data_IF_744861593039
#
_entry.id   IF_744861593039
#
_cell.length_a   1.000
_cell.length_b   1.000
_cell.length_c   1.000
_cell.angle_alpha   90.00
_cell.angle_beta   90.00
_cell.angle_gamma   90.00
#
_symmetry.space_group_name_H-M   'P 1'
#
loop_
_entity.id
_entity.type
_entity.pdbx_description
1 polymer ?
#
# COMPACT_ATOMS: atom_id res chain seq x y z
N UNK A 1 28.12 -6.00 10.89
CA UNK A 1 28.48 -7.42 9.76
C UNK A 1 27.39 -8.50 10.59
N UNK A 2 26.58 -9.29 9.54
CA UNK A 2 25.16 -9.88 10.00
C UNK A 2 26.33 -11.63 9.73
N UNK A 3 26.10 -12.12 10.31
CA UNK A 3 27.04 -13.60 10.45
C UNK A 3 26.52 -14.40 9.67
N UNK A 4 27.25 -14.90 8.67
CA UNK A 4 27.85 -15.45 7.05
C UNK A 4 27.65 -14.61 6.49
N UNK A 5 26.88 -14.82 5.15
CA UNK A 5 26.90 -14.02 3.40
C UNK A 5 25.65 -13.40 3.39
N UNK A 6 24.53 -13.57 4.70
CA UNK A 6 23.22 -12.30 4.46
C UNK A 6 23.81 -11.08 4.85
N UNK A 7 23.32 -9.98 3.66
CA UNK A 7 23.38 -9.05 3.47
C UNK A 7 22.07 -7.92 3.88
N UNK A 8 20.64 -8.56 3.83
CA UNK A 8 19.66 -8.55 3.98
C UNK A 8 18.52 -9.41 4.88
N UNK A 9 17.30 -9.12 5.21
CA UNK A 9 16.74 -10.01 5.47
C UNK A 9 15.12 -9.16 6.13
N UNK A 10 13.99 -9.88 5.49
CA UNK A 10 12.64 -8.96 5.32
C UNK A 10 11.66 -9.99 5.42
N UNK A 11 10.46 -9.70 6.54
CA UNK A 11 9.07 -10.67 6.62
C UNK A 11 8.78 -11.12 5.08
N UNK A 12 8.10 -11.95 4.19
CA UNK A 12 7.47 -12.17 3.39
C UNK A 12 6.18 -11.47 3.70
N UNK A 13 5.20 -10.89 2.70
CA UNK A 13 3.92 -10.52 2.81
C UNK A 13 3.74 -9.77 3.51
N UNK A 14 4.46 -8.84 4.52
CA UNK A 14 4.11 -8.33 5.15
C UNK A 14 3.93 -6.71 5.37
N UNK A 15 3.84 -6.21 4.01
CA UNK A 15 4.01 -4.33 4.16
C UNK A 15 2.78 -4.75 4.40
N UNK A 16 2.41 -3.10 5.27
CA UNK A 16 1.21 -2.69 6.38
C UNK A 16 1.30 -3.23 7.62
N UNK A 17 1.73 -4.30 7.65
CA UNK A 17 1.59 -4.91 8.89
C UNK A 17 2.50 -3.98 10.08
N UNK A 18 1.87 -4.01 11.16
CA UNK A 18 2.40 -3.21 12.10
C UNK A 18 3.41 -3.47 13.27
N UNK A 19 3.95 -5.07 12.93
CA UNK A 19 4.89 -5.70 13.32
C UNK A 19 5.49 -6.50 12.31
N UNK A 20 5.60 -6.42 10.99
CA UNK A 20 6.29 -7.24 10.08
C UNK A 20 6.69 -5.91 8.86
N UNK A 21 6.03 -4.91 8.87
CA UNK A 21 6.18 -4.47 7.46
C UNK A 21 7.79 -3.76 7.77
N UNK A 22 8.85 -4.66 8.06
CA UNK A 22 9.92 -4.42 8.21
C UNK A 22 11.01 -5.29 7.59
N UNK A 23 12.17 -4.45 7.36
CA UNK A 23 13.22 -5.53 6.25
C UNK A 23 14.91 -4.74 7.04
N UNK A 24 15.59 -5.56 7.26
CA UNK A 24 17.04 -5.04 7.84
C UNK A 24 17.56 -5.21 6.19
N UNK A 25 18.72 -4.26 6.12
CA UNK A 25 19.88 -3.86 4.86
C UNK A 25 21.22 -3.94 5.54
N UNK A 26 22.06 -4.68 4.97
CA UNK A 26 23.48 -3.99 5.77
C UNK A 26 24.19 -2.89 4.38
N UNK A 27 24.76 -2.15 5.18
CA UNK A 27 25.56 -1.17 4.03
C UNK A 27 27.12 -2.06 3.76
N UNK A 28 26.40 -2.54 2.51
CA UNK A 28 27.60 -3.72 2.22
C UNK A 28 28.91 -3.78 1.53
N UNK A 29 28.35 -2.08 0.41
CA UNK A 29 29.32 -1.62 -0.74
C UNK A 29 29.43 -0.71 -0.92
N UNK A 30 30.37 0.06 -1.05
CA UNK A 30 31.03 1.54 -1.26
C UNK A 30 29.81 1.94 -2.14
N UNK A 31 28.92 0.84 -3.63
CA UNK A 31 28.36 1.51 -4.69
C UNK A 31 26.71 1.26 -4.04
N UNK A 32 26.58 2.87 -4.00
CA UNK A 32 24.88 3.05 -3.27
C UNK A 32 24.15 2.45 -3.90
N UNK A 33 24.39 2.33 -5.03
CA UNK A 33 22.94 1.21 -6.33
C UNK A 33 23.30 -0.20 -5.75
N UNK A 34 24.29 -0.83 -5.10
CA UNK A 34 24.45 -2.01 -4.84
C UNK A 34 23.20 -2.54 -3.24
N UNK A 35 23.40 -0.96 -2.70
CA UNK A 35 22.81 -1.67 -1.58
C UNK A 35 21.64 -1.27 -1.25
N UNK A 36 21.31 -0.20 -2.70
CA UNK A 36 19.53 0.04 -3.01
C UNK A 36 19.26 -0.74 -3.55
N UNK A 37 19.39 -2.00 -4.69
CA UNK A 37 18.95 -3.25 -4.94
C UNK A 37 19.18 -4.19 -4.16
N UNK A 38 20.09 -4.30 -3.10
CA UNK A 38 19.44 -5.39 -1.64
C UNK A 38 18.21 -4.48 -1.14
N UNK A 39 17.77 -3.05 -0.98
CA UNK A 39 17.11 -3.21 -0.19
C UNK A 39 15.79 -3.25 -0.99
N UNK A 40 15.65 -3.03 -2.25
CA UNK A 40 14.97 -3.56 -3.30
C UNK A 40 14.38 -4.72 -3.28
N UNK A 41 15.29 -6.09 -2.69
CA UNK A 41 15.10 -6.93 -2.67
C UNK A 41 14.40 -7.51 -1.42
N UNK A 42 14.75 -6.83 -0.40
CA UNK A 42 13.75 -7.12 1.06
C UNK A 42 12.39 -5.98 0.86
N UNK A 43 12.52 -5.21 0.37
CA UNK A 43 10.97 -4.91 -0.10
C UNK A 43 10.87 -5.56 -0.94
N UNK A 44 11.37 -6.12 -1.82
CA UNK A 44 10.17 -7.11 -2.67
C UNK A 44 9.53 -7.80 -2.12
N UNK A 45 10.48 -8.92 -0.75
CA UNK A 45 9.68 -9.73 0.20
C UNK A 45 8.56 -9.18 0.73
N UNK A 46 8.47 -8.06 1.47
CA UNK A 46 7.64 -7.27 1.97
C UNK A 46 6.08 -7.59 1.03
N UNK A 47 6.47 -6.80 -0.21
CA UNK A 47 5.06 -6.86 -1.34
C UNK A 47 5.54 -8.08 -1.72
N UNK A 48 5.76 -9.64 -1.20
CA UNK A 48 5.22 -11.07 -1.43
C UNK A 48 5.72 -11.42 -2.66
N UNK A 49 7.26 -10.81 -2.94
CA UNK A 49 7.69 -11.66 -4.27
C UNK A 49 8.86 -12.80 -3.13
N UNK A 50 8.84 -13.75 -3.91
CA UNK A 50 10.32 -14.87 -3.37
C UNK A 50 11.61 -14.75 -4.26
N UNK A 51 12.57 -15.53 -4.14
CA UNK A 51 13.56 -15.60 -4.87
C UNK A 51 13.33 -16.04 -6.21
N UNK A 52 14.08 -15.49 -7.10
CA UNK A 52 13.94 -16.24 -8.35
C UNK A 52 14.37 -18.00 -8.57
N UNK A 53 13.75 -18.71 -9.61
CA UNK A 53 14.00 -19.83 -9.99
C UNK A 53 14.76 -19.90 -11.66
N UNK A 54 15.25 -20.78 -11.97
CA UNK A 54 15.99 -21.01 -13.09
C UNK A 54 15.25 -20.60 -14.19
N UNK A 55 13.81 -20.60 -13.95
CA UNK A 55 12.36 -19.97 -15.06
C UNK A 55 11.83 -18.93 -15.07
N UNK A 56 12.48 -17.48 -14.08
CA UNK A 56 12.97 -16.19 -13.89
C UNK A 56 13.22 -15.52 -14.90
N UNK A 57 12.79 -14.83 -15.58
CA UNK A 57 13.77 -13.77 -16.65
C UNK A 57 13.56 -12.72 -16.23
N UNK A 58 14.46 -11.96 -16.95
CA UNK A 58 14.76 -10.30 -16.66
C UNK A 58 15.48 -10.00 -17.84
N UNK A 59 15.99 -8.57 -18.35
CA UNK A 59 16.90 -8.49 -19.60
C UNK A 59 18.52 -8.74 -19.17
N UNK A 60 18.45 -8.78 -17.92
CA UNK A 60 19.89 -9.23 -17.20
C UNK A 60 19.62 -10.38 -16.92
N UNK A 61 21.29 -11.42 -16.98
CA UNK A 61 21.06 -12.58 -16.28
C UNK A 61 20.63 -12.60 -14.32
N UNK A 62 20.82 -11.24 -13.88
CA UNK A 62 20.34 -11.24 -12.70
C UNK A 62 19.75 -10.61 -12.44
N UNK A 63 18.33 -10.89 -11.85
CA UNK A 63 17.20 -9.77 -11.48
C UNK A 63 17.20 -9.53 -9.75
N UNK A 64 16.42 -8.32 -9.85
CA UNK A 64 16.45 -8.38 -8.04
C UNK A 64 16.33 -9.28 -7.10
N UNK A 65 15.63 -9.95 -7.50
CA UNK A 65 14.81 -11.32 -6.36
C UNK A 65 15.76 -12.71 -6.88
N UNK A 66 17.31 -12.35 -7.04
CA UNK A 66 18.06 -13.42 -7.07
C UNK A 66 18.57 -13.68 -5.86
N UNK A 67 18.75 -15.34 -5.63
CA UNK A 67 18.88 -15.40 -3.90
C UNK A 67 20.57 -14.92 -3.75
N UNK A 68 21.14 -14.53 -4.23
CA UNK A 68 22.41 -14.44 -4.53
C UNK A 68 23.15 -13.29 -4.63
N UNK A 69 24.05 -12.47 -4.35
CA UNK A 69 25.18 -11.39 -4.84
C UNK A 69 25.73 -12.16 -5.65
N UNK A 70 26.04 -10.55 -6.75
CA UNK A 70 27.14 -10.70 -7.74
C UNK A 70 27.63 -9.54 -7.98
N UNK A 71 28.53 -9.57 -8.75
CA UNK A 71 29.38 -8.61 -8.45
C UNK A 71 28.85 -7.05 -10.41
N UNK A 72 27.52 -8.17 -10.81
CA UNK A 72 26.62 -7.62 -11.57
C UNK A 72 25.41 -6.71 -10.61
N UNK A 73 24.84 -6.08 -10.82
CA UNK A 73 23.84 -4.93 -9.58
C UNK A 73 22.56 -4.95 -10.76
N UNK A 74 21.60 -5.79 -10.05
CA UNK A 74 20.39 -5.83 -11.24
C UNK A 74 19.55 -4.38 -10.94
N UNK A 75 18.79 -4.05 -11.39
CA UNK A 75 17.71 -3.00 -11.68
C UNK A 75 16.03 -3.21 -11.85
N UNK A 76 15.89 -4.53 -12.74
CA UNK A 76 14.86 -5.07 -12.84
C UNK A 76 14.50 -6.21 -11.96
N UNK A 77 13.06 -6.15 -11.83
CA UNK A 77 12.36 -7.43 -11.36
C UNK A 77 12.06 -8.58 -12.33
N UNK A 78 12.28 -9.46 -12.25
CA UNK A 78 12.32 -10.81 -12.92
C UNK A 78 10.49 -10.77 -13.24
N UNK A 79 9.90 -11.52 -14.21
CA UNK A 79 8.51 -12.07 -14.67
C UNK A 79 7.85 -12.96 -13.22
N UNK A 80 8.48 -13.94 -12.68
CA UNK A 80 8.12 -14.44 -11.42
C UNK A 80 7.79 -13.41 -10.57
N UNK A 81 8.77 -12.16 -10.61
CA UNK A 81 8.48 -11.42 -9.02
C UNK A 81 7.39 -10.79 -9.19
N UNK A 82 7.32 -9.81 -10.34
CA UNK A 82 5.93 -9.35 -10.72
C UNK A 82 4.94 -9.80 -10.94
N UNK A 83 4.54 -11.30 -10.85
CA UNK A 83 3.65 -11.84 -10.86
C UNK A 83 3.02 -12.87 -9.42
N UNK A 84 3.96 -12.85 -8.28
CA UNK A 84 3.71 -12.79 -7.53
C UNK A 84 3.69 -11.67 -6.53
N UNK A 85 4.01 -10.20 -6.70
CA UNK A 85 3.62 -9.09 -6.46
C UNK A 85 1.83 -8.82 -6.98
N UNK A 86 1.60 -8.85 -8.22
CA UNK A 86 0.33 -9.11 -8.76
C UNK A 86 -0.54 -9.68 -8.02
N UNK A 87 -0.44 -11.39 -7.61
CA UNK A 87 -0.91 -12.21 -6.75
C UNK A 87 -1.10 -11.94 -5.40
N UNK A 88 0.29 -11.17 -4.79
CA UNK A 88 0.28 -10.57 -3.41
C UNK A 88 -1.37 -9.47 -3.42
N UNK A 89 -0.84 -8.57 -4.08
CA UNK A 89 -1.78 -7.28 -4.47
C UNK A 89 -3.34 -7.64 -4.37
N UNK A 90 -3.75 -8.38 -5.34
CA UNK A 90 -4.79 -8.98 -5.28
C UNK A 90 -5.70 -9.97 -4.23
N UNK A 91 -4.70 -11.09 -3.47
CA UNK A 91 -5.03 -11.68 -2.62
C UNK A 91 -5.72 -10.76 -1.59
N UNK A 92 -4.34 -9.76 -1.08
CA UNK A 92 -4.60 -9.03 0.43
C UNK A 92 -4.80 -7.24 0.07
N UNK A 93 -4.68 -6.56 -1.16
CA UNK A 93 -4.96 -5.08 -1.17
C UNK A 93 -4.61 -4.66 0.24
N UNK A 94 -3.28 -4.16 0.27
CA UNK A 94 -2.65 -3.53 1.69
C UNK A 94 -3.42 -2.57 2.09
N UNK A 95 -4.34 -1.89 2.51
CA UNK A 95 -4.70 -0.47 2.56
C UNK A 95 -3.80 0.71 2.78
N UNK A 96 -2.44 0.49 3.45
CA UNK A 96 -1.80 1.62 3.94
C UNK A 96 -0.96 2.49 2.61
N UNK A 97 -0.59 1.23 1.39
CA UNK A 97 0.14 1.30 -0.04
C UNK A 97 -1.26 2.39 -0.89
N UNK A 98 -2.74 2.18 -0.45
CA UNK A 98 -3.27 3.17 -1.28
C UNK A 98 -3.69 4.63 -0.95
N UNK A 99 -3.01 5.80 0.13
CA UNK A 99 -3.25 6.70 -0.78
C UNK A 99 -1.50 7.62 -0.48
N UNK A 100 -1.55 8.35 -1.35
CA UNK A 100 -0.32 9.55 -1.44
C UNK A 100 -0.24 10.17 -0.58
N UNK A 101 1.19 10.10 -0.03
CA UNK A 101 1.91 10.52 1.10
C UNK A 101 1.65 12.59 0.71
N UNK A 102 1.33 13.11 1.55
CA UNK A 102 1.30 14.40 1.43
C UNK A 102 2.64 15.06 1.39
N UNK A 103 2.45 16.34 0.65
CA UNK A 103 3.52 17.10 0.23
C UNK A 103 5.12 17.40 1.39
N UNK A 104 4.08 17.74 2.60
CA UNK A 104 5.00 18.32 3.47
C UNK A 104 5.82 16.77 4.54
N UNK A 105 5.32 16.15 4.32
CA UNK A 105 6.01 14.17 4.82
C UNK A 105 7.18 13.79 4.31
N UNK A 106 7.04 14.14 3.10
CA UNK A 106 8.56 13.60 2.12
C UNK A 106 9.29 15.00 2.49
N UNK A 107 10.44 14.33 3.28
CA UNK A 107 11.51 14.82 3.80
C UNK A 107 12.63 14.61 2.58
N UNK A 108 12.83 13.97 1.50
CA UNK A 108 13.90 13.59 0.21
C UNK A 108 13.96 15.06 -0.19
N UNK A 109 15.21 15.42 -0.86
CA UNK A 109 14.88 16.21 -1.90
C UNK A 109 14.36 16.08 -2.83
N UNK A 110 13.20 17.11 -3.86
CA UNK A 110 12.47 16.61 -5.03
C UNK A 110 13.57 16.86 -5.82
N UNK A 111 13.29 15.51 -6.76
CA UNK A 111 13.67 14.97 -8.12
C UNK A 111 12.58 14.81 -8.97
N UNK A 112 12.69 15.71 -9.94
CA UNK A 112 11.77 15.65 -10.88
C UNK A 112 12.23 14.62 -11.92
N UNK A 113 11.46 14.10 -12.56
CA UNK A 113 11.00 12.71 -12.92
C UNK A 113 10.57 11.78 -12.75
N UNK A 114 10.62 11.88 -11.46
CA UNK A 114 10.65 10.24 -10.48
C UNK A 114 9.10 9.86 -10.61
N UNK A 115 8.18 10.40 -11.56
CA UNK A 115 6.84 10.12 -11.52
C UNK A 115 5.59 10.84 -10.18
N UNK A 116 6.78 11.45 -9.27
CA UNK A 116 6.06 11.68 -7.98
C UNK A 116 6.15 13.03 -7.88
N UNK A 117 4.74 13.63 -7.51
CA UNK A 117 4.72 15.71 -7.48
C UNK A 117 5.45 15.22 -5.80
N UNK A 118 6.62 16.33 -5.86
CA UNK A 118 7.35 16.58 -4.68
C UNK A 118 7.51 18.21 -4.11
N UNK A 119 8.02 18.80 -3.43
CA UNK A 119 8.04 19.92 -2.63
C UNK A 119 8.86 20.85 -3.75
N UNK A 120 8.03 21.58 -4.60
CA UNK A 120 8.78 22.66 -5.64
C UNK A 120 8.39 22.54 -7.00
N UNK A 121 7.81 21.28 -7.00
CA UNK A 121 7.55 21.02 -8.22
C UNK A 121 6.18 21.53 -8.61
N UNK A 122 5.61 21.83 -9.48
CA UNK A 122 3.91 21.58 -9.98
C UNK A 122 3.08 20.54 -10.40
N UNK A 123 3.67 19.89 -11.11
CA UNK A 123 3.92 18.13 -11.68
C UNK A 123 4.96 17.60 -11.73
N UNK A 124 4.79 15.87 -11.82
CA UNK A 124 6.04 15.43 -12.25
C UNK A 124 4.82 13.68 -13.03
N UNK A 125 5.59 13.60 -14.57
CA UNK A 125 5.15 12.73 -14.96
C UNK A 125 5.89 12.13 -15.64
N UNK A 126 7.40 11.76 -14.84
CA UNK A 126 8.55 10.37 -15.13
C UNK A 126 9.38 11.17 -16.23
N UNK A 127 10.22 10.38 -16.89
CA UNK A 127 11.27 11.16 -17.51
C UNK A 127 10.61 11.77 -19.41
N UNK A 128 11.62 12.33 -19.83
CA UNK A 128 11.12 13.02 -20.77
C UNK A 128 10.16 11.67 -21.96
N UNK A 129 11.24 10.45 -21.95
CA UNK A 129 10.95 9.55 -22.44
C UNK A 129 9.53 8.66 -22.44
N UNK A 130 9.07 8.47 -20.84
CA UNK A 130 8.01 7.71 -20.28
C UNK A 130 6.58 8.69 -20.34
N UNK A 131 7.07 10.26 -20.04
CA UNK A 131 6.06 11.38 -19.75
C UNK A 131 4.97 11.35 -21.05
N UNK A 132 3.81 10.89 -20.85
CA UNK A 132 2.71 11.58 -21.80
C UNK A 132 1.57 12.62 -21.41
N UNK A 133 1.99 13.18 -20.31
CA UNK A 133 1.14 13.98 -19.63
C UNK A 133 1.39 15.07 -20.34
N UNK A 134 0.60 15.78 -21.35
CA UNK A 134 0.67 16.73 -22.07
C UNK A 134 0.52 18.46 -21.06
N UNK A 135 -0.38 17.93 -19.90
CA UNK A 135 -0.37 19.34 -19.11
C UNK A 135 1.26 19.66 -18.37
N UNK A 136 2.06 18.50 -18.29
CA UNK A 136 3.48 18.52 -17.46
C UNK A 136 4.59 18.91 -18.02
N UNK A 137 5.53 19.80 -17.90
CA UNK A 137 7.01 19.37 -18.70
C UNK A 137 7.54 18.69 -18.10
N UNK A 138 8.46 17.82 -18.36
CA UNK A 138 8.75 16.39 -17.72
C UNK A 138 10.32 16.64 -17.70
N UNK A 139 10.82 17.96 -18.22
CA UNK A 139 12.22 18.64 -18.29
C UNK A 139 12.34 19.99 -16.75
N UNK A 140 11.16 20.06 -16.98
CA UNK A 140 11.10 21.27 -15.41
C UNK A 140 10.09 20.93 -14.26
N UNK A 141 9.45 19.89 -14.41
CA UNK A 141 8.44 19.07 -13.47
C UNK A 141 7.59 21.13 -13.15
N UNK A 142 7.35 21.68 -14.54
CA UNK A 142 6.22 22.52 -14.87
C UNK A 142 4.71 22.66 -15.43
N UNK A 143 4.32 23.37 -14.62
CA UNK A 143 2.98 23.13 -15.65
C UNK A 143 3.40 23.25 -17.16
N UNK A 144 2.80 22.56 -17.86
CA UNK A 144 2.22 23.56 -19.57
C UNK A 144 1.68 24.66 -19.50
N UNK A 145 2.29 26.08 -20.78
CA UNK A 145 1.23 27.16 -20.72
C UNK A 145 -0.75 26.62 -20.89
N UNK A 146 -1.30 27.32 -19.78
CA UNK A 146 -2.28 27.45 -19.54
C UNK A 146 -2.71 26.06 -18.83
N UNK A 147 -2.24 24.85 -18.27
CA UNK A 147 -2.56 24.50 -17.88
C UNK A 147 -3.25 24.46 -15.85
N UNK A 148 -3.96 24.19 -15.48
CA UNK A 148 -4.23 24.57 -14.41
C UNK A 148 -3.78 22.86 -13.66
N UNK A 149 -4.02 22.27 -13.70
CA UNK A 149 -3.42 21.02 -12.73
C UNK A 149 -2.48 19.81 -14.41
N UNK A 150 -1.83 18.96 -13.80
CA UNK A 150 -1.47 17.91 -14.60
C UNK A 150 -2.31 16.29 -14.05
N UNK A 151 -2.09 16.18 -12.73
CA UNK A 151 -2.33 15.19 -12.19
C UNK A 151 -3.43 15.51 -10.88
N UNK A 152 -4.00 14.04 -10.51
CA UNK A 152 -5.46 13.86 -9.58
C UNK A 152 -6.58 13.85 -10.03
N UNK A 153 -7.23 13.12 -9.13
CA UNK A 153 -8.71 12.57 -9.71
C UNK A 153 -9.50 13.52 -10.05
N UNK A 154 -9.24 15.30 -9.76
CA UNK A 154 -9.93 15.86 -10.30
C UNK A 154 -9.76 17.07 -11.45
N UNK A 155 -8.60 16.44 -11.87
CA UNK A 155 -8.16 16.83 -13.21
C UNK A 155 -8.58 16.50 -14.61
N UNK A 156 -9.12 17.43 -14.87
CA UNK A 156 -9.13 16.72 -16.57
C UNK A 156 -9.11 17.64 -17.93
N UNK A 157 -8.31 17.57 -18.87
CA UNK A 157 -7.96 18.23 -19.54
C UNK A 157 -6.59 19.31 -19.25
N UNK A 158 -5.84 19.06 -18.62
CA UNK A 158 -5.06 20.10 -18.01
C UNK A 158 -6.16 21.31 -16.82
N UNK A 159 -7.12 21.09 -16.82
CA UNK A 159 -8.18 21.64 -15.80
C UNK A 159 -8.55 21.29 -14.75
N UNK A 160 -8.90 21.80 -13.83
CA UNK A 160 -9.70 21.54 -12.35
C UNK A 160 -11.21 21.29 -13.41
N UNK A 161 -11.48 20.21 -12.52
CA UNK A 161 -13.04 19.31 -13.03
C UNK A 161 -14.12 20.50 -12.33
N UNK A 162 -15.12 20.56 -12.93
CA UNK A 162 -16.01 21.60 -11.77
C UNK A 162 -16.55 20.99 -10.33
N UNK A 163 -16.96 21.94 -9.71
CA UNK A 163 -17.66 21.46 -8.49
C UNK A 163 -18.49 20.55 -8.51
N UNK A 164 -18.42 19.89 -7.50
CA UNK A 164 -19.65 18.69 -7.35
C UNK A 164 -19.90 17.54 -8.73
N UNK A 165 -18.09 17.47 -9.29
CA UNK A 165 -18.00 16.16 -10.10
C UNK A 165 -17.64 15.51 -9.31
N UNK A 166 -17.86 13.95 -9.28
CA UNK A 166 -17.77 12.80 -8.25
C UNK A 166 -15.78 12.82 -8.88
N UNK A 167 -15.13 12.13 -8.13
CA UNK A 167 -13.60 11.98 -7.88
C UNK A 167 -13.42 10.63 -7.22
N UNK A 168 -13.94 10.31 -5.71
CA UNK A 168 -14.12 8.63 -5.73
C UNK A 168 -15.89 8.72 -5.54
N UNK A 169 -16.06 7.31 -5.67
CA UNK A 169 -17.58 7.04 -5.86
C UNK A 169 -17.52 6.21 -4.44
N UNK A 170 -18.80 6.21 -3.48
CA UNK A 170 -19.01 5.50 -2.73
C UNK A 170 -19.35 3.93 -2.68
N UNK A 171 -18.25 3.63 -1.85
CA UNK A 171 -17.65 2.11 -1.87
C UNK A 171 -19.09 0.85 -1.93
N UNK A 172 -19.97 1.06 -0.66
CA UNK A 172 -21.16 0.77 0.05
C UNK A 172 -21.58 1.85 0.70
N UNK A 173 -22.59 1.59 1.45
CA UNK A 173 -24.30 1.95 2.12
C UNK A 173 -23.40 2.60 3.53
N UNK A 174 -22.16 3.02 3.79
CA UNK A 174 -21.16 3.07 5.25
C UNK A 174 -20.14 4.14 4.17
N UNK A 175 -19.74 4.49 3.49
CA UNK A 175 -18.80 5.10 2.25
C UNK A 175 -19.84 6.13 1.71
N UNK A 176 -19.12 7.54 1.49
CA UNK A 176 -19.54 8.73 1.23
C UNK A 176 -18.67 8.77 -0.52
N UNK A 177 -19.21 9.48 -1.43
CA UNK A 177 -18.86 9.74 -2.82
C UNK A 177 -18.09 10.89 -2.51
N UNK A 178 -16.72 11.02 -2.79
CA UNK A 178 -16.06 12.73 -2.51
C UNK A 178 -16.42 13.16 -3.98
N UNK A 179 -16.35 14.50 -4.10
CA UNK A 179 -16.90 15.74 -5.35
C UNK A 179 -15.54 16.61 -5.41
N UNK A 180 -15.35 16.91 -6.54
CA UNK A 180 -14.28 18.23 -6.76
C UNK A 180 -14.47 18.88 -6.39
N UNK A 181 -14.23 19.98 -5.56
CA UNK A 181 -14.06 21.57 -5.05
C UNK A 181 -14.09 22.38 -6.46
N UNK A 182 -13.91 22.14 -7.73
CA UNK A 182 -13.83 23.22 -8.43
C UNK A 182 -12.08 23.69 -8.46
N UNK A 183 -11.48 23.79 -7.95
CA UNK A 183 -10.43 24.66 -7.70
C UNK A 183 -9.12 23.81 -7.14
N UNK A 184 -9.04 22.56 -7.03
CA UNK A 184 -8.20 21.98 -6.60
C UNK A 184 -8.00 20.73 -7.86
N UNK A 185 -7.00 20.17 -7.87
CA UNK A 185 -6.64 19.06 -8.79
C UNK A 185 -6.80 17.72 -7.90
N UNK A 186 -7.23 17.56 -6.72
CA UNK A 186 -6.82 16.40 -5.93
C UNK A 186 -8.75 16.40 -5.26
N UNK A 187 -8.48 14.90 -5.32
CA UNK A 187 -10.09 14.54 -5.08
C UNK A 187 -9.72 14.94 -3.11
N UNK A 188 -11.03 15.58 -2.12
CA UNK A 188 -11.22 15.47 -1.02
C UNK A 188 -10.81 14.56 -0.06
N UNK A 189 -10.54 14.18 1.07
CA UNK A 189 -10.02 13.46 1.67
C UNK A 189 -11.67 12.01 1.83
N UNK A 190 -11.10 11.19 2.04
CA UNK A 190 -12.16 9.82 1.59
C UNK A 190 -13.10 10.00 3.24
N UNK A 191 -14.40 10.45 3.09
CA UNK A 191 -15.29 10.87 4.00
C UNK A 191 -16.65 9.40 4.46
N UNK A 192 -16.40 9.24 5.74
CA UNK A 192 -17.78 8.12 5.58
C UNK A 192 -19.07 9.03 6.20
N UNK A 193 -20.21 7.69 6.29
CA UNK A 193 -21.01 7.68 7.18
C UNK A 193 -20.52 7.50 8.62
N UNK A 194 -21.17 8.57 9.09
CA UNK A 194 -21.08 8.47 11.24
C UNK A 194 -20.78 7.22 11.58
N UNK A 195 -19.63 6.58 12.67
CA UNK A 195 -20.18 5.92 13.33
C UNK A 195 -20.72 5.36 13.94
N UNK A 196 -21.68 4.28 13.80
CA UNK A 196 -22.96 3.36 14.28
C UNK A 196 -23.74 4.20 13.94
N UNK A 197 -24.07 4.03 12.11
CA UNK A 197 -25.48 3.70 11.51
C UNK A 197 -25.44 2.66 10.80
N UNK A 198 -26.54 1.86 11.05
CA UNK A 198 -27.17 0.75 11.18
C UNK A 198 -26.69 0.70 9.22
N UNK A 199 -26.30 -0.15 8.90
CA UNK A 199 -25.59 -1.18 7.41
C UNK A 199 -26.08 -2.82 7.24
N UNK A 200 -26.18 -2.85 6.41
CA UNK A 200 -26.65 -4.29 6.09
C UNK A 200 -27.90 -4.54 6.85
N UNK A 201 -28.96 -4.05 6.30
CA UNK A 201 -30.30 -4.10 6.60
C UNK A 201 -30.59 -3.59 7.97
N UNK A 202 -29.73 -3.57 9.03
CA UNK A 202 -29.54 -3.50 10.44
C UNK A 202 -28.91 -4.55 10.96
N UNK A 203 -28.04 -5.42 10.13
CA UNK A 203 -27.04 -6.74 10.31
C UNK A 203 -25.70 -6.13 11.33
N UNK A 204 -25.67 -4.85 10.87
CA UNK A 204 -24.44 -4.42 11.54
C UNK A 204 -24.54 -2.64 11.66
N UNK A 205 -23.38 -1.84 12.02
CA UNK A 205 -23.23 -0.43 12.23
C UNK A 205 -21.69 -0.45 11.38
N UNK A 206 -22.24 0.78 10.97
CA UNK A 206 -21.38 1.70 9.91
C UNK A 206 -19.91 2.17 10.82
N UNK A 207 -18.70 1.54 10.50
CA UNK A 207 -17.25 1.53 11.41
C UNK A 207 -16.19 2.19 10.19
N UNK A 208 -15.67 3.64 10.24
CA UNK A 208 -14.71 3.65 9.22
C UNK A 208 -15.33 3.29 7.75
N UNK A 209 -16.14 3.66 7.37
CA UNK A 209 -16.33 3.56 6.19
C UNK A 209 -16.69 1.99 5.84
N UNK A 210 -16.60 1.26 6.81
CA UNK A 210 -17.01 -0.50 6.30
C UNK A 210 -18.37 -0.84 7.30
N UNK A 211 -18.59 -1.65 6.99
CA UNK A 211 -19.87 -2.42 8.06
C UNK A 211 -19.37 -4.07 8.47
N UNK A 212 -19.10 -3.70 9.29
CA UNK A 212 -18.18 -4.76 10.08
C UNK A 212 -19.22 -5.70 10.41
N UNK A 213 -19.11 -6.92 10.05
CA UNK A 213 -19.91 -8.27 10.25
C UNK A 213 -19.45 -9.25 11.01
N UNK A 214 -19.32 -10.41 11.98
CA UNK A 214 -18.85 -11.36 12.34
C UNK A 214 -18.78 -12.67 11.32
N UNK A 215 -19.87 -12.49 10.73
CA UNK A 215 -19.88 -13.67 9.52
C UNK A 215 -19.06 -13.33 8.20
N UNK A 216 -19.15 -11.63 7.91
CA UNK A 216 -18.43 -11.09 7.05
C UNK A 216 -16.43 -11.85 7.38
N UNK A 217 -16.40 -11.40 8.57
CA UNK A 217 -15.03 -11.50 9.28
C UNK A 217 -14.82 -13.36 9.13
N UNK A 218 -15.59 -14.08 9.52
CA UNK A 218 -15.38 -15.38 9.45
C UNK A 218 -15.16 -15.51 7.88
N UNK A 219 -15.86 -15.19 6.91
CA UNK A 219 -15.34 -15.36 5.35
C UNK A 219 -14.45 -14.86 4.90
N UNK A 220 -13.81 -13.86 5.08
CA UNK A 220 -12.49 -13.21 4.88
C UNK A 220 -11.52 -13.87 5.67
N UNK A 221 -11.50 -14.65 6.85
CA UNK A 221 -10.67 -15.61 7.48
C UNK A 221 -10.29 -16.82 7.03
N UNK A 222 -11.92 -17.51 6.89
CA UNK A 222 -11.63 -19.09 6.50
C UNK A 222 -12.70 -19.74 5.10
N UNK A 223 -12.46 -18.38 4.54
CA UNK A 223 -13.92 -18.52 3.01
C UNK A 223 -14.56 -18.31 2.71
N UNK A 224 -15.27 -18.26 1.37
CA UNK A 224 -16.75 -17.99 1.55
C UNK A 224 -18.27 -18.90 2.13
N UNK A 225 -17.55 -20.10 2.29
CA UNK A 225 -18.67 -20.88 3.35
C UNK A 225 -18.83 -20.52 4.94
N UNK A 226 -17.69 -20.35 5.03
CA UNK A 226 -17.14 -19.69 6.72
C UNK A 226 -18.67 -19.22 7.17
N UNK A 227 -19.50 -19.51 8.56
CA UNK A 227 -20.03 -18.80 9.28
C UNK A 227 -19.93 -18.83 10.39
N UNK A 228 -20.80 -17.32 11.22
CA UNK A 228 -20.66 -17.30 12.68
C UNK A 228 -20.47 -18.44 13.46
N UNK A 229 -19.11 -18.35 14.44
CA UNK A 229 -19.67 -19.51 15.64
C UNK A 229 -21.28 -19.12 16.62
N UNK A 230 -21.12 -20.68 16.63
CA UNK A 230 -21.92 -20.97 18.16
C UNK A 230 -21.63 -19.84 18.95
N UNK A 231 -22.73 -19.38 20.12
CA UNK A 231 -22.43 -18.10 21.47
C UNK A 231 -20.90 -18.64 22.19
N UNK A 232 -21.21 -20.35 22.70
CA UNK A 232 -20.73 -21.12 23.55
C UNK A 232 -19.23 -21.20 22.94
N UNK A 233 -18.66 -21.03 21.82
CA UNK A 233 -17.51 -20.88 21.66
C UNK A 233 -16.47 -19.29 21.97
N UNK A 234 -17.26 -18.14 22.36
CA UNK A 234 -16.60 -17.06 22.47
C UNK A 234 -16.19 -16.97 23.98
N UNK A 235 -16.98 -18.33 24.84
CA UNK A 235 -16.55 -18.58 26.15
C UNK A 235 -14.85 -18.39 26.30
N UNK A 236 -13.89 -18.94 25.37
CA UNK A 236 -12.85 -19.18 25.07
C UNK A 236 -12.00 -17.55 25.81
N UNK A 237 -12.97 -16.69 25.41
CA UNK A 237 -12.18 -15.19 25.21
C UNK A 237 -12.00 -15.05 26.89
N UNK A 238 -12.88 -15.63 27.73
CA UNK A 238 -12.62 -15.15 29.05
C UNK A 238 -11.74 -15.87 30.04
N UNK A 239 -10.63 -16.61 28.99
CA UNK A 239 -9.61 -17.35 30.01
C UNK A 239 -8.11 -16.79 29.56
N UNK A 240 -8.10 -15.36 29.31
CA UNK A 240 -6.76 -14.99 28.61
C UNK A 240 -5.70 -15.19 28.52
N UNK A 241 -5.83 -16.22 27.31
CA UNK A 241 -4.92 -17.33 26.84
C UNK A 241 -4.22 -16.78 25.02
N UNK A 242 -3.25 -17.16 24.78
CA UNK A 242 -2.63 -16.31 23.61
C UNK A 242 -3.95 -16.32 22.39
N UNK A 243 -4.83 -17.02 22.40
CA UNK A 243 -5.84 -17.18 21.61
C UNK A 243 -7.43 -16.68 21.54
N UNK A 244 -7.76 -16.66 23.35
CA UNK A 244 -8.78 -16.51 24.02
C UNK A 244 -8.00 -15.07 24.66
N UNK A 245 -9.29 -14.30 24.36
CA UNK A 245 -8.42 -12.39 25.19
C UNK A 245 -9.08 -11.37 24.51
N UNK A 246 -9.58 -10.17 25.16
CA UNK A 246 -10.18 -9.31 24.90
C UNK A 246 -9.05 -8.35 24.41
N UNK A 247 -8.09 -8.07 24.78
CA UNK A 247 -6.85 -6.98 24.68
C UNK A 247 -5.59 -7.11 24.98
N UNK A 248 -4.69 -6.77 24.64
CA UNK A 248 -3.30 -7.07 25.02
C UNK A 248 -2.63 -6.39 25.82
N UNK A 249 -2.07 -5.95 26.74
CA UNK A 249 -1.46 -5.07 27.44
C UNK A 249 0.27 -5.31 27.93
N UNK A 250 1.06 -4.44 27.48
CA UNK A 250 2.88 -4.74 28.17
C UNK A 250 3.28 -6.14 27.93
N UNK A 251 2.82 -7.10 26.91
CA UNK A 251 2.94 -8.66 26.65
C UNK A 251 1.98 -9.24 26.86
N UNK A 252 0.76 -8.98 28.12
CA UNK A 252 0.05 -9.62 28.97
C UNK A 252 -1.50 -10.30 28.37
N UNK A 253 -2.21 -10.94 28.19
CA UNK A 253 -3.59 -11.41 27.76
C UNK A 253 -4.56 -11.34 28.41
N UNK A 254 -5.05 -9.87 28.51
CA UNK A 254 -6.14 -9.66 29.17
C UNK A 254 -7.61 -10.46 29.08
N UNK A 255 -8.38 -11.21 29.98
CA UNK A 255 -9.35 -11.86 29.55
C UNK A 255 -10.60 -11.33 29.22
N UNK A 256 -11.68 -11.91 28.22
CA UNK A 256 -12.90 -10.50 28.38
C UNK A 256 -13.86 -10.68 29.40
N UNK A 257 -14.28 -9.82 29.64
CA UNK A 257 -15.50 -9.41 31.11
C UNK A 257 -17.08 -9.97 30.33
N UNK A 258 -17.58 -10.98 30.91
CA UNK A 258 -18.88 -11.41 30.98
C UNK A 258 -20.01 -10.25 30.99
N UNK A 259 -20.58 -10.02 30.10
CA UNK A 259 -21.21 -8.75 29.59
C UNK A 259 -22.74 -9.03 30.46
#
# INVERSE_FOLDING_TARGET
DFEGTTIGLAFIKSICSDSFSAGIIQDHNRNEVAVAATMAHEMGHNLGMSHDTKACLCNDDICIMTDTVSSVIPKEFSSCSLQSFESFMLASMPRCLSNVPELGSIIAPASCGNGFLERGEECDCGTPEECTNECCDPETCKLSSGAACAHGDCCENCQFKKSGSVCRPGKDECDLAEMCTGHSPSCPQDRFRVNGHPCRFGEGYCYMGTCPTRDRQCKDAFGPEATEGEASCYNVNERGTYFGYCRKEQGTYLPCNRK
#
